data_IF_594036213347
#
_entry.id   IF_594036213347
#
_cell.length_a   1.000
_cell.length_b   1.000
_cell.length_c   1.000
_cell.angle_alpha   90.00
_cell.angle_beta   90.00
_cell.angle_gamma   90.00
#
_symmetry.space_group_name_H-M   'P 1'
#
loop_
_entity.id
_entity.type
_entity.pdbx_description
1 polymer ?
#
# COMPACT_ATOMS: atom_id res chain seq x y z
N UNK A 1 -22.49 -20.85 33.02
CA UNK A 1 -21.62 -20.67 32.11
C UNK A 1 -22.77 -21.45 30.62
N UNK A 2 -22.49 -21.05 30.20
CA UNK A 2 -21.22 -19.75 29.09
C UNK A 2 -21.71 -18.79 28.24
N UNK A 3 -21.74 -17.31 28.40
CA UNK A 3 -21.67 -16.22 27.37
C UNK A 3 -21.34 -16.98 26.09
N UNK A 4 -21.64 -16.52 24.84
CA UNK A 4 -20.90 -16.87 23.63
C UNK A 4 -20.60 -15.31 23.63
N UNK A 5 -19.24 -14.93 23.45
CA UNK A 5 -18.60 -13.41 22.78
C UNK A 5 -18.89 -14.16 21.05
N UNK A 6 -19.77 -13.23 20.85
CA UNK A 6 -19.36 -13.13 19.23
C UNK A 6 -18.66 -11.44 18.94
N UNK A 7 -17.77 -11.36 18.98
CA UNK A 7 -16.74 -10.41 18.30
C UNK A 7 -16.88 -10.06 16.93
N UNK A 8 -17.59 -8.62 16.62
CA UNK A 8 -17.44 -8.37 15.54
C UNK A 8 -15.95 -8.03 14.52
N UNK A 9 -16.60 -8.20 13.23
CA UNK A 9 -15.17 -7.83 12.28
C UNK A 9 -15.19 -6.32 12.03
N UNK A 10 -13.92 -6.15 11.02
CA UNK A 10 -13.47 -5.30 10.57
C UNK A 10 -13.23 -4.12 10.97
N UNK A 11 -12.04 -3.66 10.68
CA UNK A 11 -11.47 -2.72 11.17
C UNK A 11 -11.11 -1.60 9.63
N UNK A 12 -12.27 -1.43 9.07
CA UNK A 12 -11.45 -0.72 8.10
C UNK A 12 -11.06 0.58 8.29
N UNK A 13 -9.56 0.71 7.86
CA UNK A 13 -8.92 2.16 8.63
C UNK A 13 -8.76 2.91 7.09
N UNK A 14 -10.22 3.65 7.48
CA UNK A 14 -10.11 4.90 6.22
C UNK A 14 -9.08 5.99 6.97
N UNK A 15 -8.18 6.06 6.41
CA UNK A 15 -7.28 7.16 6.86
C UNK A 15 -7.16 8.24 5.56
N UNK A 16 -8.58 9.35 5.69
CA UNK A 16 -8.46 10.72 5.25
C UNK A 16 -7.28 11.50 5.43
N UNK A 17 -6.14 11.48 4.64
CA UNK A 17 -5.34 12.45 4.70
C UNK A 17 -5.69 14.14 4.21
N UNK A 18 -5.60 15.05 4.81
CA UNK A 18 -6.18 16.21 3.98
C UNK A 18 -4.66 17.59 3.61
N UNK A 19 -4.79 17.55 2.46
CA UNK A 19 -4.54 18.91 1.53
C UNK A 19 -3.29 19.82 1.75
N UNK A 20 -2.66 19.63 0.58
CA UNK A 20 -2.36 21.07 -0.06
C UNK A 20 -1.87 20.77 -1.11
N UNK A 21 -2.09 22.11 -1.88
CA UNK A 21 -2.18 22.50 -3.76
C UNK A 21 -0.66 22.03 -4.66
N UNK A 22 -0.39 22.07 -5.43
CA UNK A 22 -0.79 22.90 -6.79
C UNK A 22 -0.52 21.81 -8.00
N UNK A 23 -1.20 22.36 -9.04
CA UNK A 23 -1.21 21.68 -10.65
C UNK A 23 -1.30 20.68 -11.47
N UNK A 24 -1.91 20.60 -12.72
CA UNK A 24 -2.08 19.68 -13.77
C UNK A 24 -2.63 18.29 -13.48
N UNK A 25 -4.04 18.09 -14.47
CA UNK A 25 -5.21 17.33 -14.59
C UNK A 25 -5.36 16.82 -13.57
N UNK A 26 -6.87 16.33 -13.49
CA UNK A 26 -7.53 15.95 -12.35
C UNK A 26 -6.76 14.80 -11.76
N UNK A 27 -5.95 14.53 -11.04
CA UNK A 27 -5.16 13.55 -10.21
C UNK A 27 -6.22 12.98 -9.85
N UNK A 28 -6.42 11.55 -10.08
CA UNK A 28 -7.55 10.97 -9.60
C UNK A 28 -6.91 10.02 -8.21
N UNK A 29 -5.70 9.97 -7.96
CA UNK A 29 -5.36 9.61 -6.56
C UNK A 29 -6.33 9.27 -5.86
N UNK A 30 -7.18 9.83 -4.74
CA UNK A 30 -8.41 9.71 -4.29
C UNK A 30 -9.39 9.24 -5.03
N UNK A 31 -9.02 8.84 -5.95
CA UNK A 31 -10.49 7.62 -6.53
C UNK A 31 -9.23 6.26 -6.84
N UNK A 32 -8.17 6.14 -5.71
CA UNK A 32 -7.55 4.74 -6.27
C UNK A 32 -7.98 4.04 -4.48
N UNK A 33 -8.37 2.63 -4.54
CA UNK A 33 -8.03 1.99 -3.60
C UNK A 33 -7.19 1.47 -3.34
N UNK A 34 -6.45 1.76 -2.62
CA UNK A 34 -5.10 0.42 -2.11
C UNK A 34 -5.49 -0.50 -0.75
N UNK A 35 -5.50 -1.66 -0.87
CA UNK A 35 -5.76 -2.84 -0.18
C UNK A 35 -4.54 -3.43 -0.04
N UNK A 36 -3.86 -3.71 1.20
CA UNK A 36 -2.72 -4.23 1.49
C UNK A 36 -3.23 -6.40 1.22
N UNK A 37 -2.37 -6.71 0.61
CA UNK A 37 -2.60 -8.09 0.43
C UNK A 37 -2.51 -8.70 2.56
N UNK A 38 -3.26 -9.85 2.55
CA UNK A 38 -2.90 -10.54 3.65
C UNK A 38 -1.88 -11.83 3.23
N UNK A 39 -0.84 -11.61 2.54
CA UNK A 39 -0.32 -13.21 2.11
C UNK A 39 1.10 -12.76 3.04
N UNK A 40 1.11 -13.96 3.39
CA UNK A 40 2.54 -14.44 3.82
C UNK A 40 2.92 -13.92 5.60
N UNK A 41 1.88 -14.38 6.55
CA UNK A 41 2.31 -13.76 7.86
C UNK A 41 4.01 -14.60 7.93
N UNK A 42 4.55 -14.08 8.05
CA UNK A 42 6.30 -14.19 8.34
C UNK A 42 5.87 -14.13 10.06
N UNK A 43 6.73 -14.85 10.91
CA UNK A 43 5.96 -14.35 12.45
C UNK A 43 6.61 -13.15 12.86
N UNK A 44 6.28 -12.55 13.05
CA UNK A 44 6.66 -10.86 13.67
C UNK A 44 6.91 -10.00 12.63
N UNK A 45 6.04 -10.31 11.38
CA UNK A 45 6.04 -9.17 10.51
C UNK A 45 4.12 -8.54 10.04
N UNK A 46 3.97 -7.48 10.60
CA UNK A 46 2.59 -6.95 9.91
C UNK A 46 2.21 -7.57 8.34
N UNK A 47 0.68 -7.82 8.08
CA UNK A 47 0.37 -8.27 6.54
C UNK A 47 0.87 -7.16 5.42
N UNK A 48 1.05 -8.16 4.62
CA UNK A 48 1.54 -8.04 3.29
C UNK A 48 2.94 -7.61 3.35
N UNK A 49 3.65 -8.02 4.06
CA UNK A 49 5.02 -8.12 4.35
C UNK A 49 5.89 -9.17 4.07
N UNK A 50 6.92 -9.05 3.64
CA UNK A 50 7.66 -10.44 3.00
C UNK A 50 8.71 -10.24 3.02
N UNK A 51 9.97 -11.07 2.84
CA UNK A 51 11.69 -10.46 2.52
C UNK A 51 11.78 -11.16 1.26
N UNK A 52 12.53 -10.56 0.24
CA UNK A 52 12.59 -11.43 -0.86
C UNK A 52 14.35 -11.97 -0.90
N UNK A 53 13.99 -13.21 -1.70
CA UNK A 53 15.51 -13.84 -1.49
C UNK A 53 17.25 -12.45 -1.81
N UNK A 54 17.00 -11.41 -1.94
CA UNK A 54 17.83 -10.65 -1.90
C UNK A 54 17.92 -9.90 -0.20
N UNK A 55 17.04 -10.40 0.21
CA UNK A 55 16.81 -10.00 1.49
C UNK A 55 16.62 -7.98 2.02
N UNK A 56 15.85 -7.73 0.84
CA UNK A 56 14.79 -6.78 1.47
C UNK A 56 13.63 -6.78 1.84
N UNK A 57 13.12 -6.00 2.56
CA UNK A 57 11.75 -5.81 2.98
C UNK A 57 11.21 -5.14 1.62
N UNK A 58 9.81 -6.22 1.68
CA UNK A 58 8.45 -5.84 0.66
C UNK A 58 6.66 -5.37 1.11
N UNK A 59 6.54 -4.63 0.58
CA UNK A 59 5.09 -4.56 1.45
C UNK A 59 4.11 -5.08 -0.35
N UNK A 60 3.05 -5.88 -0.35
CA UNK A 60 2.63 -6.18 -1.61
C UNK A 60 1.21 -5.99 -1.15
N UNK A 61 0.37 -5.62 -2.51
CA UNK A 61 -0.92 -5.15 -2.26
C UNK A 61 -1.44 -5.18 -3.43
N UNK A 62 -2.85 -4.54 -3.42
CA UNK A 62 -3.77 -4.28 -4.68
C UNK A 62 -4.06 -3.26 -4.90
N UNK A 63 -3.95 -2.21 -5.93
CA UNK A 63 -4.48 -1.36 -6.20
C UNK A 63 -5.81 -1.15 -7.25
N UNK A 64 -7.17 -0.34 -6.60
CA UNK A 64 -8.10 -0.23 -7.80
C UNK A 64 -8.65 1.25 -8.16
N UNK A 65 -9.32 1.06 -9.61
CA UNK A 65 -9.64 2.20 -10.05
C UNK A 65 -11.24 2.22 -9.32
N UNK A 66 -10.95 3.30 -8.71
CA UNK A 66 -12.66 3.89 -8.56
C UNK A 66 -13.22 5.10 -9.31
N UNK A 67 -12.06 5.72 -10.31
CA UNK A 67 -13.12 6.36 -10.82
C UNK A 67 -14.07 5.75 -12.58
N UNK A 68 -14.86 7.04 -12.93
CA UNK A 68 -15.59 6.96 -13.87
C UNK A 68 -14.99 6.83 -15.35
N UNK A 69 -13.51 6.82 -14.99
CA UNK A 69 -12.62 6.75 -16.89
C UNK A 69 -11.34 6.13 -16.18
N UNK A 70 -11.09 5.24 -17.50
CA UNK A 70 -9.60 4.47 -17.40
C UNK A 70 -8.85 5.40 -16.79
N UNK A 71 -7.68 4.77 -16.11
CA UNK A 71 -6.34 5.19 -15.38
C UNK A 71 -5.53 4.66 -16.25
N UNK A 72 -4.28 5.42 -16.23
CA UNK A 72 -2.68 4.78 -16.29
C UNK A 72 -2.60 4.20 -15.49
N UNK A 73 -0.34 3.83 -15.52
CA UNK A 73 0.02 3.14 -14.76
C UNK A 73 -0.83 4.09 -13.46
N UNK A 74 -0.94 3.36 -12.22
CA UNK A 74 -1.26 3.91 -10.77
C UNK A 74 0.29 3.96 -10.24
N UNK A 75 1.10 5.19 -9.51
CA UNK A 75 2.15 4.78 -8.94
C UNK A 75 1.65 4.84 -7.24
N UNK A 76 2.36 3.94 -6.29
CA UNK A 76 2.19 4.02 -5.05
C UNK A 76 3.29 4.10 -4.68
N UNK A 77 3.19 4.99 -3.19
CA UNK A 77 4.48 5.43 -2.54
C UNK A 77 4.55 4.43 -1.11
N UNK A 78 5.47 3.88 -0.47
CA UNK A 78 5.68 2.73 0.86
C UNK A 78 6.34 3.75 2.09
N UNK A 79 5.96 3.95 2.84
CA UNK A 79 7.28 3.94 4.22
C UNK A 79 7.12 3.10 4.94
N UNK A 80 8.22 2.41 5.36
CA UNK A 80 8.45 1.36 7.01
C UNK A 80 8.28 1.77 7.47
N UNK A 81 8.73 1.79 9.38
CA UNK A 81 8.55 2.33 10.01
C UNK A 81 8.48 1.57 11.39
N UNK A 82 9.88 1.95 12.64
CA UNK A 82 9.65 0.92 13.47
C UNK A 82 8.51 1.18 14.75
N UNK A 83 8.67 0.10 15.70
CA UNK A 83 7.17 0.50 16.63
C UNK A 83 7.59 1.79 17.67
N UNK A 84 8.74 2.72 17.55
CA UNK A 84 8.58 4.16 17.85
C UNK A 84 8.03 5.51 17.19
N UNK A 85 8.10 5.10 15.54
CA UNK A 85 7.67 5.86 14.83
C UNK A 85 8.76 6.59 13.93
N UNK A 86 10.15 5.81 14.16
CA UNK A 86 11.30 6.27 13.27
C UNK A 86 11.27 5.53 11.76
N UNK A 87 11.32 6.59 10.87
CA UNK A 87 11.35 5.96 9.44
C UNK A 87 12.52 5.27 9.28
N UNK A 88 12.34 4.18 8.66
CA UNK A 88 13.45 2.96 8.89
C UNK A 88 13.69 3.08 7.20
N UNK A 89 12.40 3.07 6.06
CA UNK A 89 12.90 3.67 4.50
C UNK A 89 11.67 3.74 3.89
N UNK A 90 11.93 4.66 2.86
CA UNK A 90 10.93 4.74 1.52
C UNK A 90 10.79 3.96 0.14
N UNK A 91 9.56 3.47 -0.11
CA UNK A 91 9.85 2.90 -1.43
C UNK A 91 8.82 3.23 -2.66
N UNK A 92 8.53 2.99 -3.99
CA UNK A 92 7.76 3.26 -4.29
C UNK A 92 7.72 2.51 -5.65
N UNK A 93 6.45 2.07 -5.95
CA UNK A 93 6.25 1.46 -7.10
C UNK A 93 5.50 1.86 -8.21
N UNK A 94 4.97 1.21 -9.62
CA UNK A 94 4.18 1.36 -10.65
C UNK A 94 3.45 0.22 -10.63
N UNK A 95 1.80 0.02 -11.25
CA UNK A 95 1.24 -1.22 -11.61
C UNK A 95 1.77 -1.65 -12.78
N UNK A 96 1.62 -2.54 -13.07
CA UNK A 96 2.81 -3.47 -14.39
C UNK A 96 1.60 -3.00 -15.81
N UNK A 97 0.12 -3.13 -15.44
CA UNK A 97 -0.92 -2.70 -16.24
C UNK A 97 -0.65 -1.22 -16.55
N UNK A 98 -0.69 -0.85 -18.51
CA UNK A 98 -0.44 -0.27 -18.74
C UNK A 98 -1.80 0.99 -18.60
N UNK A 99 -3.00 0.56 -18.29
CA UNK A 99 -4.39 0.86 -18.02
C UNK A 99 -5.12 0.14 -17.50
N UNK A 100 -5.63 0.73 -16.47
CA UNK A 100 -7.28 0.11 -15.48
C UNK A 100 -8.42 0.70 -15.60
N UNK A 101 -8.98 0.05 -16.30
CA UNK A 101 -10.40 1.25 -16.85
C UNK A 101 -11.44 0.75 -15.32
N UNK A 102 -12.64 1.28 -15.28
CA UNK A 102 -13.24 1.36 -14.08
C UNK A 102 -13.37 0.01 -13.25
N UNK A 103 -13.10 -0.06 -11.91
CA UNK A 103 -13.39 -1.55 -11.33
C UNK A 103 -12.31 -2.26 -11.18
N UNK A 104 -11.52 -2.25 -12.18
CA UNK A 104 -10.36 -3.12 -12.49
C UNK A 104 -9.17 -3.02 -11.44
N UNK A 105 -8.68 -4.26 -11.00
CA UNK A 105 -7.57 -4.00 -9.92
C UNK A 105 -6.22 -4.43 -10.42
N UNK A 106 -5.31 -4.11 -9.84
CA UNK A 106 -3.66 -4.22 -10.48
C UNK A 106 -2.83 -4.38 -9.26
N UNK A 107 -2.33 -5.46 -9.51
CA UNK A 107 -0.91 -5.49 -7.78
C UNK A 107 -0.22 -4.33 -7.99
N UNK A 108 0.55 -4.17 -6.67
CA UNK A 108 1.69 -3.40 -6.97
C UNK A 108 2.11 -4.12 -5.94
N UNK A 109 3.18 -4.15 -5.46
CA UNK A 109 4.60 -4.20 -4.93
C UNK A 109 5.97 -3.54 -4.93
N UNK A 110 5.89 -2.92 -3.20
CA UNK A 110 7.15 -2.03 -3.04
C UNK A 110 8.31 -2.83 -2.77
N UNK A 111 9.25 -2.39 -3.54
CA UNK A 111 10.79 -2.54 -2.51
C UNK A 111 11.41 -2.19 -1.73
N UNK A 112 11.73 -2.38 -0.47
CA UNK A 112 12.55 -1.22 0.22
C UNK A 112 13.93 -1.62 0.25
N UNK A 113 14.77 -1.63 -1.02
CA UNK A 113 15.97 -1.52 -0.90
C UNK A 113 17.24 -0.87 0.52
N UNK A 114 16.91 -0.34 1.09
CA UNK A 114 17.48 0.32 2.38
C UNK A 114 17.04 -0.14 3.50
N UNK A 115 16.23 -1.12 3.62
CA UNK A 115 15.24 -2.10 4.71
C UNK A 115 15.40 -3.38 4.49
N UNK A 116 17.02 -3.52 5.03
CA UNK A 116 17.69 -5.08 4.79
C UNK A 116 18.17 -5.12 6.29
N UNK A 117 18.64 -6.52 6.15
CA UNK A 117 19.49 -7.49 7.37
C UNK A 117 18.59 -6.85 8.64
N UNK A 118 19.26 -6.08 10.25
CA UNK A 118 18.68 -5.80 11.05
C UNK A 118 17.61 -5.04 10.98
N UNK A 119 17.56 -4.50 9.96
CA UNK A 119 16.41 -3.35 9.69
C UNK A 119 15.14 -3.55 9.62
N UNK A 120 14.98 -4.99 8.92
CA UNK A 120 13.85 -5.98 8.89
C UNK A 120 12.65 -6.46 10.10
N UNK A 121 13.58 -7.01 10.97
CA UNK A 121 12.60 -6.99 12.32
C UNK A 121 12.32 -5.94 12.96
N UNK A 122 12.88 -4.82 12.76
CA UNK A 122 12.34 -3.29 13.08
C UNK A 122 11.69 -2.79 12.86
N UNK A 123 11.09 -2.99 11.06
CA UNK A 123 9.80 -2.90 10.74
C UNK A 123 8.50 -3.23 11.17
N UNK A 124 7.86 -2.29 12.04
CA UNK A 124 6.30 -2.97 12.89
C UNK A 124 5.74 -1.86 12.27
N UNK A 125 5.33 -1.31 11.28
CA UNK A 125 4.36 -0.60 10.66
C UNK A 125 4.60 0.18 9.18
N UNK A 126 3.53 0.42 8.59
CA UNK A 126 3.98 0.70 7.40
C UNK A 126 2.83 1.84 7.00
N UNK A 127 3.14 2.50 5.91
CA UNK A 127 2.42 3.31 5.29
C UNK A 127 2.07 3.39 3.53
N UNK A 128 1.24 3.18 2.72
CA UNK A 128 0.55 3.15 1.41
C UNK A 128 0.34 4.40 0.80
N UNK A 129 0.68 5.19 0.24
CA UNK A 129 0.04 6.23 -0.47
C UNK A 129 -0.23 6.11 -1.78
N UNK A 130 -0.71 6.49 -2.55
CA UNK A 130 -1.25 6.84 -3.93
C UNK A 130 -0.36 8.12 -4.18
N UNK A 131 0.66 8.02 -5.45
CA UNK A 131 1.84 9.18 -6.00
C UNK A 131 0.84 10.09 -6.84
N UNK A 132 0.63 9.10 -8.18
CA UNK A 132 0.42 9.27 -9.01
C UNK A 132 -1.04 8.59 -9.77
N UNK A 133 -1.98 8.91 -10.46
CA UNK A 133 -2.97 8.45 -10.51
C UNK A 133 -3.77 9.34 -12.13
N UNK A 134 -3.05 9.36 -13.33
CA UNK A 134 -3.86 10.10 -13.99
C UNK A 134 -4.83 9.76 -15.62
N UNK A 135 -5.53 10.23 -15.50
CA UNK A 135 -6.51 9.62 -16.97
C UNK A 135 -5.72 9.38 -18.29
N UNK A 136 -6.14 7.96 -18.64
CA UNK A 136 -5.73 7.71 -20.04
C UNK A 136 -6.59 7.84 -20.95
N UNK A 137 -6.53 9.12 -21.94
CA UNK A 137 -7.27 9.07 -23.16
C UNK A 137 -6.78 8.40 -24.12
#
# INVERSE_FOLDING_TARGET
MHKAIVAAWSIAALILGAAATTGSAAELTDKVKVEIDSVGLHPGMEPGMYVCSAGHLHIKGTVQNLADVPLGKIKVGGKAFDENGNLLGIASSSTKAALLNPGDKAEINLEFLTVTGNLIPQAKRHEVTVLDAAPKL
#
